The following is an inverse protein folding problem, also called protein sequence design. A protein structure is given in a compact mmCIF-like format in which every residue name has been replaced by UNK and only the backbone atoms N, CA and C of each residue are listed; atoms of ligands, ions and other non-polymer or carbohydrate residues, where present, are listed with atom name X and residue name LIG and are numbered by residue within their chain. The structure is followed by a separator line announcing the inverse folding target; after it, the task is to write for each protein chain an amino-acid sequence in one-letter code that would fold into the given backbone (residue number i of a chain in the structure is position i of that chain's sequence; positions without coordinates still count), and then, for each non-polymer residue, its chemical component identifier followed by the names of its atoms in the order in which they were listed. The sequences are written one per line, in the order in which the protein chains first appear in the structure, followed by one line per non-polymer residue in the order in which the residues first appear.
data_IF_564057155095
#
_entry.id   IF_564057155095
#
_cell.length_a   1.000
_cell.length_b   1.000
_cell.length_c   1.000
_cell.angle_alpha   90.00
_cell.angle_beta   90.00
_cell.angle_gamma   90.00
#
_symmetry.space_group_name_H-M   'P 1'
#
loop_
_entity.id
_entity.type
_entity.pdbx_description
1 polymer ?
#
# COMPACT_ATOMS: atom_id res chain seq x y z
N UNK A 1 29.54 18.27 7.45
CA UNK A 1 27.67 18.70 7.06
C UNK A 1 27.07 18.15 5.72
N UNK A 2 28.00 17.68 5.03
CA UNK A 2 27.04 17.98 3.47
C UNK A 2 26.62 16.73 3.33
N UNK A 3 26.91 15.39 4.05
CA UNK A 3 26.46 14.10 4.28
C UNK A 3 24.82 14.01 4.84
N UNK A 4 24.44 14.58 5.98
CA UNK A 4 23.33 14.98 6.61
C UNK A 4 22.29 15.73 5.86
N UNK A 5 22.88 16.91 5.03
CA UNK A 5 22.00 17.39 4.62
C UNK A 5 21.36 16.92 3.45
N UNK A 6 22.24 16.02 2.26
CA UNK A 6 21.75 15.01 1.82
C UNK A 6 20.77 13.74 1.83
N UNK A 7 21.22 13.19 3.10
CA UNK A 7 20.16 12.47 3.60
C UNK A 7 18.79 12.68 3.89
N UNK A 8 18.88 14.23 4.66
CA UNK A 8 17.85 14.82 5.13
C UNK A 8 16.88 15.38 3.83
N UNK A 9 16.97 15.36 2.52
CA UNK A 9 16.70 15.60 1.26
C UNK A 9 15.93 13.98 1.10
N UNK A 10 16.89 13.27 0.96
CA UNK A 10 16.29 11.78 0.79
C UNK A 10 14.91 11.16 1.59
N UNK A 11 15.19 11.61 3.00
CA UNK A 11 14.31 11.22 3.82
C UNK A 11 12.98 12.01 3.33
N UNK A 12 12.87 13.21 3.04
CA UNK A 12 11.59 14.16 2.35
C UNK A 12 11.50 13.57 1.16
N UNK A 13 11.77 13.32 0.00
CA UNK A 13 11.39 12.40 -0.63
C UNK A 13 10.87 11.19 -0.17
N UNK A 14 11.14 10.52 0.84
CA UNK A 14 10.48 8.84 1.21
C UNK A 14 8.90 9.49 1.79
N UNK A 15 9.40 10.43 2.70
CA UNK A 15 8.00 10.91 3.17
C UNK A 15 6.66 10.85 2.11
N UNK A 16 7.24 12.04 1.06
CA UNK A 16 6.48 12.79 0.46
C UNK A 16 5.87 11.24 -0.88
N UNK A 17 6.65 10.40 -1.48
CA UNK A 17 6.73 8.94 -1.78
C UNK A 17 5.55 8.15 -1.22
N UNK A 18 5.75 8.02 0.12
CA UNK A 18 4.95 7.46 1.05
C UNK A 18 3.63 7.79 1.07
N UNK A 19 3.53 9.37 1.25
CA UNK A 19 2.00 10.29 1.52
C UNK A 19 1.74 9.57 -0.09
N UNK A 20 2.26 9.55 -0.97
CA UNK A 20 1.29 9.12 -2.17
C UNK A 20 0.73 8.13 -2.22
N UNK A 21 1.64 6.58 -1.72
CA UNK A 21 1.27 5.51 -1.48
C UNK A 21 -0.40 5.27 -0.86
N UNK A 22 -0.48 6.27 0.33
CA UNK A 22 -1.85 6.40 0.50
C UNK A 22 -3.01 5.95 -0.11
N UNK A 23 -2.68 6.88 -1.17
CA UNK A 23 -4.17 6.53 -1.94
C UNK A 23 -4.02 5.84 -3.03
N UNK A 24 -3.35 4.24 -2.86
CA UNK A 24 -3.19 3.55 -3.68
C UNK A 24 -4.09 2.19 -3.48
N UNK A 25 -3.98 1.68 -4.22
CA UNK A 25 -4.73 0.22 -3.81
C UNK A 25 -3.49 -0.59 -2.87
N UNK A 26 -2.34 -0.47 -3.04
CA UNK A 26 -1.72 -0.98 -2.46
C UNK A 26 -2.10 -1.17 -0.88
N UNK A 27 -1.95 0.35 -0.65
CA UNK A 27 -2.59 1.01 0.95
C UNK A 27 -3.97 0.73 1.12
N UNK A 28 -4.83 0.65 0.53
CA UNK A 28 -6.41 1.39 0.72
C UNK A 28 -7.34 -0.09 0.75
N UNK A 29 -6.50 -0.74 0.54
CA UNK A 29 -7.00 -2.37 0.39
C UNK A 29 -6.21 -3.40 1.29
N UNK A 30 -5.25 -3.22 1.69
CA UNK A 30 -3.82 -3.47 2.27
C UNK A 30 -4.68 -4.28 3.68
N UNK A 31 -4.18 -5.37 4.33
CA UNK A 31 -5.19 -6.10 5.05
C UNK A 31 -4.63 -5.15 6.55
N UNK A 32 -3.39 -4.78 6.60
CA UNK A 32 -2.58 -4.14 7.56
C UNK A 32 -1.54 -3.45 7.23
N UNK A 33 -1.85 -1.88 7.84
CA UNK A 33 -0.98 -0.37 7.13
C UNK A 33 -0.31 -0.19 8.61
N UNK A 34 0.32 -0.77 9.69
CA UNK A 34 0.73 -0.33 10.69
C UNK A 34 1.66 0.00 10.78
N UNK A 35 2.96 -1.14 10.54
CA UNK A 35 4.03 -0.60 10.04
C UNK A 35 4.75 0.30 9.48
N UNK A 36 3.89 0.39 8.04
CA UNK A 36 4.24 1.17 7.02
C UNK A 36 3.96 2.75 8.24
N UNK A 37 2.51 3.02 8.44
CA UNK A 37 2.32 4.10 9.29
C UNK A 37 3.41 4.62 10.43
N UNK A 38 3.47 3.76 10.95
CA UNK A 38 4.51 4.09 11.87
C UNK A 38 5.58 4.64 11.70
N UNK A 39 6.44 3.48 10.54
CA UNK A 39 7.63 4.07 9.63
C UNK A 39 7.36 5.64 9.23
N UNK A 40 6.33 6.07 8.86
CA UNK A 40 5.83 7.43 7.76
C UNK A 40 6.10 8.43 8.92
N UNK A 41 5.03 8.22 10.60
CA UNK A 41 5.07 8.53 11.83
C UNK A 41 6.42 8.90 12.45
N UNK A 42 7.27 8.13 11.99
CA UNK A 42 8.56 8.02 12.78
C UNK A 42 9.72 8.97 11.56
N UNK A 43 9.69 8.88 10.67
CA UNK A 43 10.11 10.13 9.55
C UNK A 43 9.76 11.10 10.12
N UNK A 44 8.28 10.98 9.65
CA UNK A 44 7.98 12.94 10.21
C UNK A 44 8.34 13.51 11.25
N UNK A 45 8.73 13.03 12.71
CA UNK A 45 9.09 13.09 13.29
C UNK A 45 10.38 13.72 13.81
N UNK A 46 11.33 13.34 12.30
CA UNK A 46 12.61 14.08 11.94
C UNK A 46 12.09 15.72 11.42
N UNK A 47 10.90 16.11 11.20
CA UNK A 47 10.64 17.40 10.76
C UNK A 47 12.15 18.88 11.69
N UNK A 48 12.88 19.16 11.43
CA UNK A 48 13.52 20.22 11.70
C UNK A 48 13.42 20.69 12.87
N UNK A 49 12.13 21.40 12.87
CA UNK A 49 11.30 22.77 14.08
C UNK A 49 11.92 22.06 15.31
N UNK A 50 11.90 20.69 15.74
CA UNK A 50 12.03 20.45 17.34
C UNK A 50 13.73 19.91 17.69
N UNK A 51 14.69 20.20 16.79
CA UNK A 51 16.01 20.26 17.78
C UNK A 51 16.73 19.01 18.10
N UNK A 52 16.22 18.13 17.33
CA UNK A 52 17.03 16.87 17.53
C UNK A 52 18.06 16.72 16.63
N UNK A 53 19.24 16.79 16.99
CA UNK A 53 20.75 16.29 15.92
C UNK A 53 20.94 15.16 16.08
N UNK A 54 20.15 13.69 15.02
CA UNK A 54 19.59 12.69 14.95
C UNK A 54 21.07 12.54 13.52
N UNK A 55 21.85 11.50 14.06
CA UNK A 55 22.72 11.22 13.12
C UNK A 55 22.64 10.98 11.51
N UNK A 56 23.67 10.61 10.76
CA UNK A 56 23.20 10.18 8.97
C UNK A 56 22.59 8.69 9.46
N UNK A 57 23.17 7.90 10.07
CA UNK A 57 22.84 6.51 10.42
C UNK A 57 21.35 6.57 10.81
N UNK A 58 20.81 7.04 11.33
CA UNK A 58 19.30 7.29 12.15
C UNK A 58 18.34 7.51 11.09
N UNK A 59 18.63 8.50 10.12
CA UNK A 59 18.23 9.11 9.32
C UNK A 59 17.96 7.71 7.57
N UNK A 60 18.95 7.27 8.00
CA UNK A 60 19.01 6.01 7.09
C UNK A 60 17.99 4.76 7.56
N UNK A 61 18.12 4.21 8.74
CA UNK A 61 16.90 3.93 9.13
C UNK A 61 15.86 3.77 9.11
N UNK A 62 15.56 5.18 9.17
CA UNK A 62 13.81 5.59 8.83
C UNK A 62 13.28 5.47 7.23
N UNK A 63 14.64 6.03 6.36
CA UNK A 63 14.31 5.78 4.90
C UNK A 63 14.45 4.24 4.95
N UNK A 64 15.25 3.31 5.25
CA UNK A 64 14.65 1.80 5.01
C UNK A 64 13.68 1.53 5.37
N UNK A 65 12.95 1.96 6.81
CA UNK A 65 11.90 1.25 7.72
C UNK A 65 10.60 1.79 6.41
N UNK A 66 10.28 3.16 5.98
CA UNK A 66 9.55 3.60 5.10
C UNK A 66 9.80 2.33 3.49
N UNK A 67 10.42 2.71 3.65
CA UNK A 67 10.88 1.45 2.03
C UNK A 67 11.12 -0.04 1.92
N UNK A 68 10.81 -0.33 3.22
CA UNK A 68 10.58 -1.98 3.34
C UNK A 68 9.04 -2.07 3.92
N UNK A 69 8.64 -1.02 4.29
CA UNK A 69 7.39 -1.64 4.80
C UNK A 69 6.86 -2.16 4.14
N UNK A 70 5.55 -3.54 3.87
CA UNK A 70 5.14 -4.17 3.56
C UNK A 70 3.27 -3.70 3.06
N UNK A 71 2.78 -3.62 2.06
CA UNK A 71 1.02 -3.05 1.68
C UNK A 71 1.08 -4.28 0.58
N UNK A 72 -0.29 -5.33 1.22
CA UNK A 72 -0.34 -6.33 0.27
C UNK A 72 -2.12 -5.96 -0.48
N UNK A 73 -2.44 -5.04 -0.10
CA UNK A 73 -3.93 -4.57 -0.92
C UNK A 73 -4.14 -5.16 -2.51
N UNK A 74 -2.65 -4.67 -3.18
CA UNK A 74 -2.68 -5.22 -4.69
C UNK A 74 -3.04 -7.22 -4.34
N UNK A 75 -2.22 -7.53 -3.71
CA UNK A 75 -2.60 -8.65 -3.56
C UNK A 75 -4.14 -9.47 -2.76
N UNK A 76 -4.28 -8.86 -1.97
CA UNK A 76 -5.58 -8.82 -1.45
C UNK A 76 -6.74 -8.35 -2.64
N UNK A 77 -6.56 -7.47 -3.18
CA UNK A 77 -7.54 -7.40 -4.39
C UNK A 77 -7.48 -8.47 -5.65
N UNK A 78 -6.60 -9.19 -5.94
CA UNK A 78 -5.75 -10.27 -6.87
C UNK A 78 -6.85 -11.16 -6.34
N UNK A 79 -6.51 -12.26 -5.08
CA UNK A 79 -7.12 -13.19 -4.43
C UNK A 79 -8.35 -12.63 -4.41
N UNK A 80 -8.93 -11.89 -4.19
CA UNK A 80 -10.45 -11.41 -4.02
C UNK A 80 -10.98 -11.92 -5.50
N UNK A 81 -10.38 -11.19 -6.19
CA UNK A 81 -11.04 -11.54 -7.68
C UNK A 81 -10.78 -12.86 -7.61
N UNK A 82 -9.45 -13.66 -7.84
CA UNK A 82 -9.96 -14.91 -8.05
C UNK A 82 -10.82 -15.87 -7.29
N UNK A 83 -10.81 -15.67 -5.61
CA UNK A 83 -11.92 -16.33 -4.91
C UNK A 83 -13.32 -16.39 -5.85
N UNK A 84 -13.72 -14.81 -5.99
CA UNK A 84 -15.07 -14.64 -6.59
C UNK A 84 -15.33 -15.19 -8.46
N UNK A 85 -14.02 -15.24 -9.04
CA UNK A 85 -14.05 -16.06 -10.23
C UNK A 85 -14.74 -17.67 -9.89
N UNK A 86 -13.81 -18.36 -8.94
CA UNK A 86 -13.68 -19.57 -9.13
C UNK A 86 -15.44 -19.62 -8.45
N UNK A 87 -15.91 -19.06 -7.23
CA UNK A 87 -17.36 -19.17 -7.34
C UNK A 87 -18.15 -18.58 -8.27
N UNK A 88 -18.37 -18.12 -8.91
CA UNK A 88 -19.28 -17.73 -10.49
C UNK A 88 -19.17 -18.82 -11.30
N UNK A 89 -18.02 -19.40 -11.39
CA UNK A 89 -17.28 -20.98 -12.32
C UNK A 89 -18.34 -22.00 -11.84
N UNK A 90 -18.16 -22.13 -10.04
CA UNK A 90 -19.55 -23.45 -9.69
C UNK A 90 -20.72 -22.91 -9.50
N UNK A 91 -21.16 -22.27 -9.62
CA UNK A 91 -22.68 -21.73 -10.31
C UNK A 91 -22.80 -22.39 -11.03
N UNK A 92 -24.07 -23.43 -10.83
CA UNK A 92 -24.46 -24.27 -11.79
C UNK A 92 -26.11 -23.98 -12.25
N UNK A 93 -26.46 -22.46 -11.46
CA UNK A 93 -27.90 -22.04 -11.60
C UNK A 93 -27.30 -20.84 -12.90
N UNK A 94 -26.49 -20.90 -13.67
CA UNK A 94 -25.77 -20.02 -14.42
C UNK A 94 -25.54 -20.22 -15.70
N UNK A 95 -25.71 -19.37 -16.93
CA UNK A 95 -25.74 -20.33 -18.09
C UNK A 95 -24.30 -19.60 -18.39
N UNK A 96 -23.60 -19.98 -19.31
CA UNK A 96 -22.24 -19.41 -19.84
C UNK A 96 -22.22 -17.87 -20.05
N UNK A 97 -23.03 -17.51 -21.04
CA UNK A 97 -23.64 -15.87 -20.92
C UNK A 97 -23.62 -15.07 -19.46
N UNK A 98 -24.23 -15.58 -18.45
CA UNK A 98 -24.47 -15.01 -17.36
C UNK A 98 -23.22 -15.08 -16.42
N UNK A 99 -22.19 -16.52 -16.60
CA UNK A 99 -20.83 -16.41 -15.99
C UNK A 99 -20.00 -15.30 -16.10
N UNK A 100 -19.93 -15.36 -18.18
CA UNK A 100 -19.27 -14.42 -18.40
C UNK A 100 -19.48 -12.57 -18.23
N UNK A 101 -20.73 -12.52 -17.98
CA UNK A 101 -20.87 -11.42 -17.34
C UNK A 101 -20.53 -10.93 -16.26
N UNK A 102 -20.69 -11.74 -15.08
CA UNK A 102 -20.21 -11.53 -13.89
C UNK A 102 -18.69 -11.54 -13.59
N UNK A 103 -17.97 -12.82 -14.56
CA UNK A 103 -16.75 -12.49 -14.40
C UNK A 103 -15.99 -11.24 -15.17
N UNK A 104 -16.69 -10.94 -15.79
CA UNK A 104 -16.29 -9.07 -16.64
C UNK A 104 -16.25 -8.32 -15.43
N UNK A 105 -17.74 -8.31 -14.60
CA UNK A 105 -17.24 -7.56 -13.99
C UNK A 105 -16.28 -7.26 -12.39
N UNK A 106 -16.31 -8.45 -11.87
CA UNK A 106 -15.23 -8.99 -10.63
C UNK A 106 -13.89 -8.91 -11.10
N UNK A 107 -13.65 -8.72 -12.79
CA UNK A 107 -12.04 -8.18 -13.28
C UNK A 107 -12.23 -6.71 -13.37
N UNK A 108 -13.51 -5.98 -13.50
CA UNK A 108 -13.13 -4.65 -13.40
C UNK A 108 -13.52 -3.97 -12.51
N UNK A 109 -13.75 -4.43 -11.23
CA UNK A 109 -13.35 -3.98 -9.70
C UNK A 109 -11.96 -3.64 -9.16
N UNK A 110 -11.61 -2.42 -8.81
CA UNK A 110 -10.97 -1.89 -8.47
C UNK A 110 -10.78 -1.90 -7.37
N UNK A 111 -11.60 -2.44 -6.13
CA UNK A 111 -11.79 -2.60 -4.33
C UNK A 111 -12.09 -4.29 -4.42
N UNK A 112 -11.71 -4.16 -2.88
CA UNK A 112 -12.58 -5.65 -2.44
C UNK A 112 -13.75 -5.51 -2.18
N UNK A 113 -14.30 -4.41 -1.79
CA UNK A 113 -16.06 -4.04 -1.64
C UNK A 113 -16.72 -3.83 -2.95
N UNK A 114 -16.47 -3.76 -3.57
CA UNK A 114 -16.92 -4.20 -5.51
C UNK A 114 -17.04 -5.42 -6.11
N UNK A 115 -16.52 -6.39 -4.90
CA UNK A 115 -16.27 -7.48 -5.42
C UNK A 115 -16.85 -8.58 -4.68
N UNK A 116 -17.41 -7.74 -3.04
CA UNK A 116 -17.82 -8.47 -2.07
C UNK A 116 -19.43 -7.79 -2.31
N UNK A 117 -20.46 -8.79 -2.61
CA UNK A 117 -21.77 -8.25 -2.65
C UNK A 117 -22.47 -8.12 -0.90
#
# INVERSE_FOLDING_TARGET
ATTLDGKMGDLKKAIEAADAKKSTTAYTQASDTKDFDDALTAANTLNSDKGDNEDAEAVQAKIDALTNAKLDGEDQLAKAKSDAIDKINALTNLNKAQKEAAIAQVNAAETVAEIQP
#
